data_IF_700482627408
#
_entry.id   IF_700482627408
#
_cell.length_a   1.000
_cell.length_b   1.000
_cell.length_c   1.000
_cell.angle_alpha   90.00
_cell.angle_beta   90.00
_cell.angle_gamma   90.00
#
_symmetry.space_group_name_H-M   'P 1'
#
loop_
_entity.id
_entity.type
_entity.pdbx_description
1 polymer ?
#
# COMPACT_ATOMS: atom_id res chain seq x y z
N UNK A 1 28.86 9.19 -25.89
CA UNK A 1 27.72 8.74 -26.89
C UNK A 1 26.07 9.61 -26.60
N UNK A 2 26.54 10.34 -28.02
CA UNK A 2 24.81 11.24 -27.95
C UNK A 2 24.15 10.18 -29.28
N UNK A 3 22.56 10.26 -28.74
CA UNK A 3 22.04 9.26 -29.86
C UNK A 3 21.91 9.88 -31.36
N UNK A 4 21.47 8.75 -32.25
CA UNK A 4 21.20 9.51 -33.34
C UNK A 4 19.92 9.88 -33.94
N UNK A 5 19.78 10.90 -34.59
CA UNK A 5 19.02 11.69 -34.98
C UNK A 5 17.96 10.72 -36.10
N UNK A 6 18.07 9.82 -36.97
CA UNK A 6 17.75 9.40 -38.63
C UNK A 6 17.08 7.79 -38.45
N UNK A 7 16.11 7.87 -37.39
CA UNK A 7 14.52 6.79 -37.51
C UNK A 7 13.89 7.02 -37.25
N UNK A 8 13.43 8.17 -38.46
CA UNK A 8 11.60 8.28 -38.49
C UNK A 8 11.22 7.34 -40.07
N UNK A 9 10.34 6.57 -39.56
CA UNK A 9 9.63 5.53 -40.67
C UNK A 9 8.92 6.39 -41.35
N UNK A 10 9.27 5.81 -43.11
CA UNK A 10 8.71 6.37 -44.73
C UNK A 10 6.85 6.29 -43.93
N UNK A 11 6.44 7.02 -43.45
CA UNK A 11 4.97 6.79 -44.29
C UNK A 11 4.12 8.24 -44.71
N UNK A 12 5.37 9.06 -44.47
CA UNK A 12 4.05 10.61 -44.84
C UNK A 12 4.93 10.99 -45.43
N UNK A 13 4.90 10.66 -47.32
CA UNK A 13 5.56 10.97 -48.30
C UNK A 13 4.20 10.82 -49.39
N UNK A 14 3.12 11.13 -49.20
CA UNK A 14 2.42 11.13 -49.97
C UNK A 14 1.03 12.48 -49.62
N UNK A 15 1.03 13.60 -49.58
CA UNK A 15 -0.23 14.34 -49.95
C UNK A 15 0.73 15.79 -51.05
N UNK A 16 0.28 15.25 -52.16
CA UNK A 16 0.41 16.62 -53.61
C UNK A 16 -0.52 17.87 -53.51
N UNK A 17 0.24 18.75 -53.52
CA UNK A 17 -0.24 20.34 -53.42
C UNK A 17 -1.35 20.62 -54.41
N UNK A 18 -2.98 19.84 -53.48
CA UNK A 18 -4.42 20.94 -54.29
C UNK A 18 -3.98 22.32 -53.19
N UNK A 19 -3.82 23.40 -54.68
CA UNK A 19 -4.30 24.72 -53.72
C UNK A 19 -5.78 24.83 -54.01
N UNK A 20 -6.14 24.78 -53.31
CA UNK A 20 -7.84 25.64 -52.74
C UNK A 20 -7.61 26.87 -52.82
N UNK A 21 -8.43 27.63 -53.74
CA UNK A 21 -8.36 29.28 -53.52
C UNK A 21 -9.56 29.20 -52.76
N UNK A 22 -10.02 29.32 -51.24
CA UNK A 22 -11.30 29.62 -50.64
C UNK A 22 -10.73 31.38 -50.45
N UNK A 23 -11.85 32.39 -51.65
CA UNK A 23 -12.00 33.20 -50.99
C UNK A 23 -13.38 33.36 -49.67
N UNK A 24 -12.13 33.36 -48.39
CA UNK A 24 -12.96 34.06 -47.36
C UNK A 24 -13.25 35.30 -47.01
N UNK A 25 -14.65 36.44 -47.52
CA UNK A 25 -15.09 37.14 -46.86
C UNK A 25 -15.73 37.10 -45.58
N UNK A 26 -14.54 37.92 -44.36
CA UNK A 26 -14.80 37.50 -43.06
C UNK A 26 -15.60 38.54 -42.82
N UNK A 27 -17.37 38.41 -42.45
CA UNK A 27 -17.96 39.34 -42.37
C UNK A 27 -17.65 39.41 -40.60
N UNK A 28 -17.28 40.36 -39.94
CA UNK A 28 -17.34 40.72 -38.64
C UNK A 28 -18.06 40.42 -37.49
N UNK A 29 -19.53 39.74 -38.21
CA UNK A 29 -20.71 39.56 -37.49
C UNK A 29 -20.41 38.01 -37.25
N UNK A 30 -19.46 37.23 -37.54
CA UNK A 30 -19.70 35.77 -37.57
C UNK A 30 -18.65 35.42 -36.34
N UNK A 31 -17.78 35.77 -35.99
CA UNK A 31 -16.52 35.82 -35.12
C UNK A 31 -17.29 35.10 -33.31
N UNK A 32 -18.46 35.56 -32.73
CA UNK A 32 -19.41 35.17 -32.02
C UNK A 32 -19.40 33.54 -31.53
N UNK A 33 -19.93 32.69 -32.27
CA UNK A 33 -20.19 31.22 -32.19
C UNK A 33 -19.16 30.79 -32.51
N UNK A 34 -18.15 30.75 -32.78
CA UNK A 34 -16.54 30.26 -32.66
C UNK A 34 -15.31 29.99 -31.34
N UNK A 35 -15.97 31.59 -30.66
CA UNK A 35 -15.47 31.73 -29.50
C UNK A 35 -16.40 31.14 -27.95
N UNK A 36 -17.81 30.65 -28.66
CA UNK A 36 -18.80 29.77 -27.60
C UNK A 36 -17.77 28.45 -27.68
N UNK A 37 -17.75 27.75 -28.80
CA UNK A 37 -17.23 26.45 -29.13
C UNK A 37 -16.00 26.38 -28.37
N UNK A 38 -14.85 26.89 -28.85
CA UNK A 38 -13.51 26.97 -28.34
C UNK A 38 -13.48 27.41 -26.43
N UNK A 39 -14.43 27.95 -26.15
CA UNK A 39 -14.73 28.11 -24.44
C UNK A 39 -15.18 26.65 -24.02
N UNK A 40 -16.27 26.63 -24.68
CA UNK A 40 -17.12 25.13 -24.40
C UNK A 40 -15.93 24.10 -24.38
N UNK A 41 -15.00 23.62 -25.17
CA UNK A 41 -14.17 22.40 -25.37
C UNK A 41 -13.09 22.82 -24.91
N UNK A 42 -12.39 23.87 -23.88
CA UNK A 42 -11.78 24.48 -22.72
C UNK A 42 -12.35 23.97 -21.63
N UNK A 43 -13.68 23.86 -21.58
CA UNK A 43 -14.36 24.19 -20.32
C UNK A 43 -14.26 22.14 -19.98
N UNK A 44 -14.45 21.57 -21.14
CA UNK A 44 -14.52 20.38 -21.33
C UNK A 44 -13.33 19.35 -21.04
N UNK A 45 -12.26 19.93 -21.50
CA UNK A 45 -10.99 19.46 -21.07
C UNK A 45 -10.91 19.19 -19.75
N UNK A 46 -11.31 20.12 -19.13
CA UNK A 46 -10.99 20.09 -16.98
C UNK A 46 -11.34 19.21 -16.78
N UNK A 47 -12.81 18.51 -17.31
CA UNK A 47 -13.11 16.84 -16.78
C UNK A 47 -11.79 15.79 -17.02
N UNK A 48 -10.86 15.83 -17.38
CA UNK A 48 -9.85 14.41 -16.92
C UNK A 48 -9.42 14.53 -15.39
N UNK A 49 -10.33 15.08 -14.50
CA UNK A 49 -9.80 14.98 -13.43
C UNK A 49 -9.70 13.69 -12.46
N UNK A 50 -8.44 13.03 -12.93
CA UNK A 50 -8.19 12.02 -12.10
C UNK A 50 -8.28 11.91 -10.41
N UNK A 51 -8.92 11.22 -10.30
CA UNK A 51 -9.15 10.83 -9.06
C UNK A 51 -7.97 11.67 -8.29
N UNK A 52 -8.46 12.21 -7.07
CA UNK A 52 -7.51 13.11 -6.26
C UNK A 52 -6.27 11.54 -5.30
N UNK A 53 -4.93 11.76 -5.33
CA UNK A 53 -4.46 11.15 -4.57
C UNK A 53 -4.19 11.52 -3.02
N UNK A 54 -4.92 11.06 -2.13
CA UNK A 54 -4.67 11.19 -0.72
C UNK A 54 -3.71 10.42 0.40
N UNK A 55 -3.65 9.13 -0.13
CA UNK A 55 -2.44 8.02 0.43
C UNK A 55 -1.60 7.48 -0.69
N UNK A 56 -0.18 7.91 0.04
CA UNK A 56 0.83 7.11 -0.47
C UNK A 56 1.33 5.70 0.05
N UNK A 57 1.40 4.80 -0.22
CA UNK A 57 1.28 3.31 -0.32
C UNK A 57 3.29 3.45 0.05
N UNK A 58 3.33 2.69 1.28
CA UNK A 58 5.05 2.64 1.34
C UNK A 58 4.83 1.19 1.88
N UNK A 59 5.86 0.42 1.82
CA UNK A 59 6.24 -1.19 1.89
C UNK A 59 7.05 -1.89 1.07
N UNK A 60 6.35 -3.23 1.40
CA UNK A 60 7.66 -4.51 0.88
C UNK A 60 6.27 -5.07 -0.26
N UNK A 61 5.84 -6.68 -0.36
CA UNK A 61 5.37 -7.23 -1.18
C UNK A 61 3.73 -7.06 -0.95
N UNK A 62 3.51 -6.97 -0.07
CA UNK A 62 1.90 -6.98 1.06
C UNK A 62 1.60 -5.54 0.08
N UNK A 63 2.12 -4.35 0.27
CA UNK A 63 2.25 -3.20 -0.22
C UNK A 63 2.15 -2.92 -1.92
N UNK A 64 3.22 -3.63 -2.34
CA UNK A 64 3.18 -4.02 -3.81
C UNK A 64 1.55 -4.74 -4.18
N UNK A 65 1.04 -5.53 -3.97
CA UNK A 65 0.17 -6.06 -4.30
C UNK A 65 -0.84 -5.53 -3.93
N UNK A 66 -1.26 -4.67 -3.52
CA UNK A 66 -2.52 -3.51 -2.80
C UNK A 66 -2.63 -2.26 -3.77
N UNK A 67 -1.17 -1.88 -4.28
CA UNK A 67 -1.31 -1.00 -5.55
C UNK A 67 -1.76 -1.36 -6.84
N UNK A 68 -1.84 -0.02 -7.26
CA UNK A 68 -2.29 -0.19 -8.65
C UNK A 68 -0.80 -0.28 -9.72
N UNK A 69 -0.09 0.26 -9.59
CA UNK A 69 0.97 0.37 -9.74
C UNK A 69 2.01 0.60 -8.68
N UNK A 70 3.77 -0.27 -8.41
CA UNK A 70 4.39 -0.82 -7.91
C UNK A 70 5.86 -1.06 -8.52
N UNK A 71 7.10 -0.80 -7.80
CA UNK A 71 8.52 -0.58 -7.99
C UNK A 71 8.70 -2.15 -9.18
N UNK A 72 8.57 -1.65 -10.19
CA UNK A 72 8.87 -2.81 -11.23
C UNK A 72 7.72 -3.65 -11.89
N UNK A 73 5.99 -3.50 -10.83
CA UNK A 73 5.30 -4.41 -11.57
C UNK A 73 3.70 -4.02 -11.82
N UNK A 74 2.77 -4.49 -12.19
CA UNK A 74 1.33 -4.00 -11.44
C UNK A 74 1.01 -4.55 -10.09
N UNK A 75 0.09 -3.66 -9.50
CA UNK A 75 -0.31 -4.67 -8.62
C UNK A 75 -1.99 -4.91 -8.90
N UNK A 76 -2.42 -5.48 -7.99
CA UNK A 76 -4.20 -5.91 -7.90
C UNK A 76 -4.85 -4.41 -8.10
N UNK A 77 -4.30 -3.50 -7.36
CA UNK A 77 -4.94 -2.20 -7.28
C UNK A 77 -6.08 -2.20 -6.02
N UNK A 78 -5.56 -3.28 -5.09
CA UNK A 78 -7.44 -3.70 -4.66
C UNK A 78 -7.29 -2.77 -3.24
N UNK A 79 -6.56 -1.58 -3.28
CA UNK A 79 -6.93 -0.51 -2.42
C UNK A 79 -7.40 0.75 -2.74
N UNK A 80 -7.56 0.65 -4.34
CA UNK A 80 -8.43 1.76 -5.07
C UNK A 80 -9.50 1.48 -5.12
N UNK A 81 -9.91 -0.10 -5.68
CA UNK A 81 -11.30 -0.78 -5.32
C UNK A 81 -11.90 -0.53 -4.06
N UNK A 82 -11.20 -1.05 -2.89
CA UNK A 82 -11.97 -0.80 -2.27
C UNK A 82 -12.34 0.97 -1.54
N UNK A 83 -11.47 1.70 -1.60
CA UNK A 83 -11.85 3.10 -1.97
C UNK A 83 -13.11 3.25 -2.53
N UNK A 84 -12.87 2.87 -4.10
CA UNK A 84 -14.33 2.95 -4.69
C UNK A 84 -15.87 2.28 -4.14
N UNK A 85 -15.45 0.99 -3.65
CA UNK A 85 -16.51 0.27 -2.83
C UNK A 85 -17.12 1.11 -1.58
N UNK A 86 -16.66 1.69 -0.77
CA UNK A 86 -16.71 2.63 0.24
C UNK A 86 -17.15 4.36 -0.38
N UNK A 87 -17.61 4.24 -1.51
CA UNK A 87 -17.69 5.50 -2.09
C UNK A 87 -16.92 6.91 -1.81
N UNK A 88 -15.72 6.41 -1.39
CA UNK A 88 -14.57 7.51 -1.36
C UNK A 88 -13.52 7.94 -2.58
N UNK A 89 -13.96 8.94 -3.05
CA UNK A 89 -13.39 9.42 -4.67
C UNK A 89 -12.14 9.88 -4.34
N UNK A 90 -11.15 8.75 -3.77
CA UNK A 90 -9.87 9.00 -3.62
C UNK A 90 -8.80 7.85 -4.63
N UNK A 91 -7.57 7.93 -4.72
CA UNK A 91 -6.85 7.00 -4.97
C UNK A 91 -6.07 7.28 -4.27
N UNK A 92 -5.02 5.79 -4.70
CA UNK A 92 -3.80 5.87 -3.74
C UNK A 92 -2.51 5.90 -4.73
N UNK A 93 -1.19 6.28 -4.15
CA UNK A 93 -0.16 6.06 -5.27
C UNK A 93 0.85 5.34 -4.37
N UNK A 94 1.69 4.77 -4.95
CA UNK A 94 2.33 3.61 -4.82
C UNK A 94 4.01 3.20 -5.78
N UNK A 95 3.63 3.83 -6.80
CA UNK A 95 4.58 3.53 -7.96
C UNK A 95 6.02 3.42 -7.22
N UNK A 96 6.63 4.38 -6.77
CA UNK A 96 7.67 4.42 -6.04
C UNK A 96 8.37 3.79 -5.03
N UNK A 97 7.10 3.77 -4.22
CA UNK A 97 7.15 3.24 -2.71
C UNK A 97 6.52 2.36 -2.27
N UNK A 98 6.15 1.11 -3.27
CA UNK A 98 5.74 0.18 -2.78
C UNK A 98 6.25 -0.72 -3.68
N UNK A 99 7.17 -1.63 -2.75
CA UNK A 99 8.34 -2.15 -3.02
C UNK A 99 8.67 -3.72 -2.62
N UNK A 100 8.28 -4.52 -3.63
CA UNK A 100 8.40 -6.59 -3.17
C UNK A 100 10.18 -6.58 -2.45
N UNK A 101 9.54 -7.57 -1.37
CA UNK A 101 10.83 -7.84 -0.67
C UNK A 101 11.79 -6.94 -0.24
N UNK A 102 11.33 -5.64 0.42
CA UNK A 102 11.95 -4.84 1.12
C UNK A 102 11.56 -5.02 2.27
N UNK A 103 13.24 -4.94 3.30
CA UNK A 103 12.94 -4.69 4.82
C UNK A 103 12.56 -3.16 5.14
N UNK A 104 12.26 -3.22 6.16
CA UNK A 104 12.07 -2.12 7.33
C UNK A 104 13.60 -1.03 7.24
N UNK A 105 14.82 -2.43 7.52
CA UNK A 105 16.02 -1.34 7.13
C UNK A 105 16.30 -0.99 5.52
N UNK A 106 15.72 -1.57 4.73
CA UNK A 106 16.20 -1.03 3.84
C UNK A 106 15.49 0.41 3.26
N UNK A 107 14.05 0.07 3.62
CA UNK A 107 13.25 1.66 3.64
C UNK A 107 14.07 2.87 4.83
N UNK A 108 14.66 2.12 5.67
CA UNK A 108 15.33 3.18 6.56
C UNK A 108 16.50 4.03 5.94
N UNK A 109 16.81 3.94 4.71
CA UNK A 109 18.01 4.36 4.49
C UNK A 109 17.36 5.79 3.33
N UNK A 110 18.90 6.81 3.67
CA UNK A 110 18.57 8.06 3.03
C UNK A 110 17.90 7.96 1.80
N UNK A 111 18.21 6.92 0.96
CA UNK A 111 18.22 6.91 -0.64
C UNK A 111 16.85 6.47 -0.82
N UNK A 112 16.14 5.82 0.21
CA UNK A 112 14.84 5.52 -0.08
C UNK A 112 13.64 6.29 0.67
N UNK A 113 14.22 6.73 2.09
CA UNK A 113 13.55 7.71 2.39
C UNK A 113 12.79 9.02 1.73
N UNK A 114 14.48 9.53 0.51
CA UNK A 114 14.06 10.66 -0.14
C UNK A 114 12.34 10.19 -1.42
N UNK A 115 13.02 9.18 -1.51
CA UNK A 115 11.95 8.63 -2.70
C UNK A 115 9.96 9.09 -2.05
N UNK A 116 9.95 8.52 -0.70
CA UNK A 116 8.75 8.67 0.11
C UNK A 116 8.74 10.64 -0.21
N UNK A 117 9.57 11.50 0.29
CA UNK A 117 9.47 12.87 0.22
C UNK A 117 9.08 13.36 -1.29
N UNK A 118 9.96 12.60 -1.95
CA UNK A 118 9.70 13.12 -3.64
C UNK A 118 8.00 12.72 -3.93
N UNK A 119 7.72 11.93 -3.34
CA UNK A 119 6.67 11.14 -3.57
C UNK A 119 5.67 12.57 -3.05
N UNK A 120 5.18 12.28 -1.97
CA UNK A 120 4.95 13.77 -0.80
C UNK A 120 4.77 14.86 -1.61
N UNK A 121 6.10 15.59 -2.04
CA UNK A 121 6.34 16.60 -3.02
C UNK A 121 5.59 16.73 -3.93
N UNK A 122 5.79 15.40 -5.21
CA UNK A 122 4.92 15.62 -6.14
C UNK A 122 3.26 15.58 -6.05
N UNK A 123 2.44 14.90 -5.11
CA UNK A 123 1.57 14.59 -4.70
C UNK A 123 1.00 15.48 -3.43
N UNK A 124 1.28 16.89 -3.44
CA UNK A 124 0.51 17.85 -1.99
C UNK A 124 -0.54 17.64 -1.58
N UNK A 125 -1.50 16.81 -1.55
CA UNK A 125 -3.02 16.63 -1.51
C UNK A 125 -2.95 15.06 -0.76
N UNK A 126 -1.82 13.69 -0.89
CA UNK A 126 -1.13 13.10 0.10
C UNK A 126 -1.64 13.48 1.78
N UNK A 127 -2.57 13.09 2.29
CA UNK A 127 -2.20 13.61 3.71
C UNK A 127 -1.84 12.34 4.42
N UNK A 128 -2.15 11.14 4.19
CA UNK A 128 -1.84 9.51 4.65
C UNK A 128 -0.91 8.70 4.15
N UNK A 129 -0.02 8.44 4.88
CA UNK A 129 1.12 7.43 4.45
C UNK A 129 0.33 5.67 4.71
N UNK A 130 -0.15 4.86 4.03
CA UNK A 130 -0.13 3.65 4.22
C UNK A 130 1.19 2.71 4.59
N UNK A 131 1.37 2.07 5.65
CA UNK A 131 2.60 1.55 5.77
C UNK A 131 2.93 0.21 6.01
N UNK A 132 3.27 -0.69 5.40
CA UNK A 132 3.09 -2.40 5.50
C UNK A 132 4.22 -2.78 5.22
N UNK A 133 5.33 -3.16 6.46
CA UNK A 133 6.62 -3.47 6.78
C UNK A 133 7.13 -4.33 7.86
N UNK A 134 8.26 -4.84 7.71
CA UNK A 134 8.92 -5.92 8.83
C UNK A 134 8.90 -7.10 8.11
N UNK A 135 8.18 -7.64 7.72
CA UNK A 135 8.01 -9.18 6.99
C UNK A 135 8.90 -9.60 6.35
N UNK A 136 9.42 -8.50 5.77
CA UNK A 136 10.71 -9.50 4.79
C UNK A 136 12.10 -9.69 6.15
N UNK A 137 12.07 -8.69 7.00
CA UNK A 137 13.04 -8.50 8.52
C UNK A 137 12.52 -9.82 9.15
N UNK A 138 11.46 -10.22 9.63
CA UNK A 138 10.96 -11.27 10.14
C UNK A 138 11.35 -12.95 9.41
N UNK A 139 11.12 -12.70 8.01
CA UNK A 139 11.31 -13.94 7.28
C UNK A 139 13.04 -14.20 7.02
N UNK A 140 13.88 -12.92 7.10
CA UNK A 140 14.97 -13.17 6.75
C UNK A 140 15.78 -14.57 8.34
N UNK A 141 15.07 -13.81 9.38
CA UNK A 141 15.64 -15.57 10.20
C UNK A 141 15.53 -16.65 9.38
N UNK A 142 14.26 -17.36 8.93
CA UNK A 142 13.93 -18.30 8.13
C UNK A 142 14.67 -18.47 6.95
N UNK A 143 15.52 -17.31 6.41
CA UNK A 143 16.42 -17.54 5.35
C UNK A 143 17.68 -18.49 6.15
N UNK A 144 18.09 -18.52 7.59
CA UNK A 144 19.18 -18.54 8.32
C UNK A 144 18.87 -20.03 8.23
N UNK A 145 18.00 -20.59 8.46
CA UNK A 145 17.18 -22.26 9.24
C UNK A 145 16.96 -22.01 10.80
N UNK A 146 16.90 -21.09 11.08
CA UNK A 146 16.82 -20.89 12.57
C UNK A 146 14.99 -20.52 12.82
N UNK A 147 14.50 -21.19 13.45
CA UNK A 147 13.16 -20.23 14.26
C UNK A 147 13.49 -19.42 15.48
N UNK A 148 12.71 -18.04 14.82
CA UNK A 148 12.76 -17.14 15.65
C UNK A 148 12.56 -17.79 17.32
N UNK A 149 11.90 -18.62 17.62
CA UNK A 149 11.81 -19.74 18.88
C UNK A 149 13.08 -19.91 19.58
N UNK A 150 13.96 -19.87 18.60
CA UNK A 150 15.18 -20.57 19.30
C UNK A 150 16.19 -19.68 19.62
N UNK A 151 15.91 -18.29 19.43
CA UNK A 151 16.93 -17.37 19.90
C UNK A 151 16.53 -16.64 21.49
N UNK A 152 17.61 -16.78 22.27
CA UNK A 152 17.29 -16.19 23.86
C UNK A 152 16.65 -15.37 23.88
N UNK A 153 15.65 -14.92 24.79
CA UNK A 153 14.75 -13.26 25.17
C UNK A 153 15.76 -12.13 24.47
N UNK A 154 17.13 -12.17 25.27
CA UNK A 154 17.64 -10.79 24.46
C UNK A 154 18.47 -10.93 23.22
N UNK A 155 18.86 -12.25 22.19
CA UNK A 155 18.47 -12.28 21.08
C UNK A 155 17.26 -11.62 20.13
N UNK A 156 16.23 -12.04 21.17
CA UNK A 156 14.90 -11.87 20.38
C UNK A 156 14.65 -10.55 20.28
N UNK A 157 14.73 -9.70 21.78
CA UNK A 157 14.29 -8.31 21.91
C UNK A 157 15.19 -7.54 21.50
N UNK A 158 17.10 -7.42 21.16
CA UNK A 158 17.24 -7.09 20.14
C UNK A 158 17.10 -6.87 18.79
N UNK A 159 16.67 -8.24 18.02
CA UNK A 159 16.40 -8.23 17.27
C UNK A 159 15.42 -7.44 16.71
N UNK A 160 14.14 -7.26 17.55
CA UNK A 160 12.54 -6.60 17.53
C UNK A 160 13.53 -5.30 17.35
N UNK A 161 14.35 -5.02 18.58
CA UNK A 161 14.49 -3.54 18.65
C UNK A 161 15.01 -2.77 17.35
N UNK A 162 16.05 -3.65 16.51
CA UNK A 162 16.40 -3.41 15.30
C UNK A 162 15.05 -2.91 14.54
N UNK A 163 14.42 -3.88 14.07
CA UNK A 163 12.79 -3.42 13.43
C UNK A 163 12.36 -2.58 13.71
N UNK A 164 11.41 -2.22 14.93
CA UNK A 164 11.04 -1.41 15.23
C UNK A 164 12.07 -0.26 15.21
N UNK A 165 13.28 0.18 15.40
CA UNK A 165 13.74 1.22 15.55
C UNK A 165 13.76 1.73 13.82
N UNK A 166 14.04 0.99 12.72
CA UNK A 166 13.81 0.93 11.53
C UNK A 166 12.39 1.58 10.79
N UNK A 167 11.80 1.35 11.92
CA UNK A 167 10.07 1.68 11.53
C UNK A 167 9.67 2.54 11.91
N UNK A 168 10.36 3.08 13.10
CA UNK A 168 10.24 4.64 13.96
C UNK A 168 10.81 5.14 12.72
N UNK A 169 12.06 4.88 12.54
CA UNK A 169 12.85 6.12 11.43
C UNK A 169 12.09 6.08 10.02
N UNK A 170 11.63 5.34 9.53
CA UNK A 170 10.32 5.74 8.46
C UNK A 170 9.31 6.00 8.87
N UNK A 171 8.61 6.02 9.96
CA UNK A 171 7.08 6.87 10.39
C UNK A 171 7.67 8.25 11.07
N UNK A 172 8.79 8.76 11.67
CA UNK A 172 9.18 9.99 11.89
C UNK A 172 9.46 10.73 10.72
N UNK A 173 10.44 10.11 10.03
CA UNK A 173 10.44 10.71 8.67
C UNK A 173 9.21 11.30 7.63
N UNK A 174 8.63 10.21 7.77
CA UNK A 174 6.71 10.92 6.95
C UNK A 174 6.26 11.83 7.78
N UNK A 175 5.97 11.58 9.19
CA UNK A 175 4.95 12.78 9.63
C UNK A 175 6.14 13.88 9.99
N UNK A 176 7.17 14.30 10.08
CA UNK A 176 8.30 14.91 9.80
C UNK A 176 7.65 15.82 8.31
N UNK A 177 7.50 15.59 7.23
CA UNK A 177 7.17 15.67 6.44
C UNK A 177 6.14 17.43 6.24
N UNK A 178 4.78 17.14 6.90
CA UNK A 178 4.06 18.19 7.37
C UNK A 178 3.32 17.95 8.31
N UNK A 179 2.66 18.75 9.38
CA UNK A 179 1.94 18.63 10.48
C UNK A 179 0.67 17.55 10.33
N UNK A 180 0.46 17.92 9.40
CA UNK A 180 -1.04 17.09 9.03
C UNK A 180 -0.88 15.48 8.92
N UNK A 181 0.01 15.22 8.78
CA UNK A 181 0.42 13.94 8.07
C UNK A 181 0.26 12.50 9.04
N UNK A 182 -0.15 11.96 8.45
CA UNK A 182 -1.05 10.55 9.15
C UNK A 182 -0.16 9.23 8.61
N UNK A 183 0.20 8.45 9.85
CA UNK A 183 1.19 7.25 8.89
C UNK A 183 0.42 6.07 9.63
N UNK A 184 -0.37 5.11 8.72
CA UNK A 184 -1.11 4.36 9.32
C UNK A 184 -0.11 2.90 9.42
N UNK A 185 0.29 2.12 10.09
CA UNK A 185 1.02 0.89 9.86
C UNK A 185 0.12 -0.14 9.97
N UNK A 186 -1.02 -0.75 9.20
CA UNK A 186 -1.37 -2.00 8.62
C UNK A 186 -0.07 -3.30 8.93
N UNK A 187 -0.62 -4.06 9.60
CA UNK A 187 -0.07 -5.27 10.13
C UNK A 187 -0.26 -6.69 8.87
N UNK A 188 0.48 -7.19 8.87
CA UNK A 188 0.12 -8.58 8.47
C UNK A 188 -1.13 -9.63 8.69
N UNK A 189 -1.60 -10.55 8.31
CA UNK A 189 -1.87 -12.14 8.83
C UNK A 189 -0.99 -13.33 8.94
N UNK A 190 -1.20 -14.21 9.41
CA UNK A 190 -0.54 -15.38 9.69
C UNK A 190 -0.15 -15.67 8.04
N UNK A 191 0.83 -16.69 8.50
CA UNK A 191 1.34 -17.44 6.94
C UNK A 191 1.38 -18.84 7.18
N UNK A 192 1.49 -19.45 6.28
CA UNK A 192 1.07 -20.47 5.89
C UNK A 192 2.60 -20.96 5.52
N UNK A 193 4.04 -21.55 6.85
CA UNK A 193 4.93 -21.82 6.54
C UNK A 193 5.38 -22.83 5.66
N UNK A 194 3.97 -24.03 5.76
CA UNK A 194 4.98 -24.92 5.02
C UNK A 194 4.81 -24.82 3.35
N UNK A 195 3.59 -24.01 3.42
CA UNK A 195 3.41 -23.16 1.55
C UNK A 195 4.68 -22.53 1.22
N UNK A 196 4.74 -21.47 2.03
CA UNK A 196 6.27 -20.33 1.86
C UNK A 196 7.03 -21.71 1.75
N UNK A 197 7.90 -22.41 2.78
CA UNK A 197 8.83 -23.43 1.72
C UNK A 197 8.79 -24.50 0.72
N UNK A 198 7.60 -24.48 0.74
CA UNK A 198 7.15 -25.07 -0.35
C UNK A 198 7.67 -24.05 -1.60
N UNK A 199 7.23 -22.69 -1.87
CA UNK A 199 6.87 -21.88 -3.28
C UNK A 199 8.85 -20.95 -2.85
N UNK A 200 9.25 -21.36 -1.82
CA UNK A 200 10.55 -20.48 -1.33
C UNK A 200 11.63 -21.54 -1.04
N UNK A 201 12.18 -22.35 -1.36
CA UNK A 201 12.98 -23.44 -1.03
C UNK A 201 14.10 -22.75 0.11
N UNK A 202 14.67 -21.61 -0.08
CA UNK A 202 15.45 -20.86 0.91
C UNK A 202 14.92 -20.44 2.35
N UNK A 203 13.38 -20.78 2.43
CA UNK A 203 13.07 -20.67 3.60
C UNK A 203 13.38 -21.52 4.46
N UNK A 204 13.58 -21.92 5.36
CA UNK A 204 13.73 -22.63 6.43
C UNK A 204 13.41 -22.36 8.14
N UNK A 205 11.82 -22.62 8.34
CA UNK A 205 11.58 -22.26 9.74
C UNK A 205 12.24 -22.91 10.51
N UNK A 206 13.07 -23.56 10.50
CA UNK A 206 13.81 -24.65 11.59
C UNK A 206 12.59 -25.10 12.64
N UNK A 207 11.57 -25.84 11.79
CA UNK A 207 11.01 -26.78 12.63
C UNK A 207 9.12 -26.01 13.22
N UNK A 208 9.52 -25.11 13.17
CA UNK A 208 8.29 -24.17 14.41
C UNK A 208 6.68 -24.36 13.97
N UNK A 209 5.95 -24.85 14.51
CA UNK A 209 5.16 -24.81 14.93
C UNK A 209 4.28 -23.90 14.49
N UNK A 210 3.08 -23.49 13.82
CA UNK A 210 2.12 -22.40 13.46
C UNK A 210 2.07 -21.71 14.33
N UNK A 211 1.52 -21.97 16.03
CA UNK A 211 1.56 -20.83 16.96
C UNK A 211 2.77 -20.46 17.13
N UNK A 212 3.69 -20.86 17.26
CA UNK A 212 5.29 -20.04 17.63
C UNK A 212 5.56 -19.22 16.23
N UNK A 213 5.39 -19.35 15.28
CA UNK A 213 5.24 -18.46 14.23
C UNK A 213 4.17 -17.18 14.48
N UNK A 214 2.99 -17.61 14.70
CA UNK A 214 2.03 -16.88 14.89
C UNK A 214 2.10 -15.71 16.00
N UNK A 215 2.53 -16.41 17.27
CA UNK A 215 3.00 -15.60 18.24
C UNK A 215 3.92 -14.20 18.27
N UNK A 216 5.02 -14.92 17.46
CA UNK A 216 6.24 -14.19 17.17
C UNK A 216 6.34 -13.11 16.43
N UNK A 217 5.81 -13.44 15.37
CA UNK A 217 4.59 -12.31 14.21
C UNK A 217 4.25 -11.32 15.21
N UNK A 218 3.09 -11.93 15.95
CA UNK A 218 1.86 -11.06 16.81
C UNK A 218 2.97 -10.11 17.37
N UNK A 219 4.15 -10.68 18.31
CA UNK A 219 5.04 -10.15 19.43
C UNK A 219 5.32 -8.60 18.42
N UNK A 220 6.02 -8.67 17.23
CA UNK A 220 6.63 -7.90 16.38
C UNK A 220 5.39 -6.97 15.82
N UNK A 221 4.17 -7.28 15.80
CA UNK A 221 2.49 -6.50 15.92
C UNK A 221 2.48 -5.84 17.19
N UNK A 222 2.87 -6.16 18.40
CA UNK A 222 2.50 -5.43 19.57
C UNK A 222 3.84 -4.53 19.76
N UNK A 223 4.90 -4.60 18.91
CA UNK A 223 5.93 -3.51 18.86
C UNK A 223 5.79 -1.84 18.32
N UNK A 224 4.67 -2.50 17.20
CA UNK A 224 4.64 -1.66 16.41
C UNK A 224 2.99 -0.93 16.84
N UNK A 225 2.35 -1.63 17.64
CA UNK A 225 1.11 -1.04 18.15
C UNK A 225 1.84 -0.06 19.30
N UNK A 226 2.50 -0.16 20.10
CA UNK A 226 3.34 0.49 21.00
C UNK A 226 3.53 1.56 20.69
N UNK A 227 4.37 1.13 19.25
CA UNK A 227 5.14 2.50 18.55
C UNK A 227 4.03 3.54 17.98
N UNK A 228 2.48 2.86 17.50
CA UNK A 228 1.95 4.39 17.18
C UNK A 228 1.26 4.43 18.07
N UNK A 229 0.98 3.93 19.43
CA UNK A 229 0.32 4.61 20.83
C UNK A 229 0.78 5.92 21.44
N UNK A 230 2.68 5.21 21.17
CA UNK A 230 3.50 6.89 21.69
C UNK A 230 3.68 7.87 20.63
N UNK A 231 3.22 7.68 19.30
CA UNK A 231 3.99 8.31 18.43
C UNK A 231 2.59 9.44 17.61
N UNK A 232 2.75 10.50 18.21
CA UNK A 232 1.61 11.28 17.53
C UNK A 232 1.45 11.49 16.19
N UNK A 233 0.38 10.93 15.56
CA UNK A 233 0.06 10.93 13.89
C UNK A 233 0.46 9.96 13.77
N UNK A 234 0.80 8.58 14.48
CA UNK A 234 0.97 7.24 13.62
C UNK A 234 -0.12 6.43 14.49
N UNK A 235 -0.84 5.75 14.20
CA UNK A 235 -1.90 4.88 13.78
C UNK A 235 -1.72 3.40 13.63
N UNK A 236 -2.49 2.39 14.05
CA UNK A 236 -2.30 0.83 13.92
C UNK A 236 -3.48 0.28 13.56
N UNK A 237 -3.08 -1.12 12.79
CA UNK A 237 -4.76 -1.70 12.21
C UNK A 237 -3.95 -3.46 12.51
N UNK A 238 -4.69 -3.49 13.41
CA UNK A 238 -4.35 -5.27 13.31
C UNK A 238 -5.06 -5.93 12.27
N UNK A 239 -4.16 -7.10 11.65
CA UNK A 239 -4.86 -7.93 11.26
C UNK A 239 -4.58 -9.66 11.21
N UNK A 240 -3.85 -9.68 12.51
CA UNK A 240 -3.81 -10.81 13.17
C UNK A 240 -4.88 -11.73 12.94
N UNK A 241 -5.08 -12.71 12.01
CA UNK A 241 -6.35 -14.06 12.30
C UNK A 241 -7.26 -13.20 11.42
N UNK A 242 -7.53 -11.93 11.03
CA UNK A 242 -8.39 -11.55 10.38
C UNK A 242 -8.94 -12.25 8.67
N UNK A 243 -7.72 -13.13 8.35
CA UNK A 243 -8.62 -13.44 7.29
C UNK A 243 -9.13 -15.23 7.16
N UNK A 244 -8.58 -15.95 8.78
CA UNK A 244 -9.47 -16.75 9.00
C UNK A 244 -10.52 -16.60 9.43
N UNK A 245 -11.26 -15.60 10.44
CA UNK A 245 -12.15 -14.70 10.15
C UNK A 245 -13.21 -14.77 8.88
N UNK A 246 -12.47 -14.15 8.25
CA UNK A 246 -13.14 -13.74 6.78
C UNK A 246 -13.17 -15.32 6.04
N UNK A 247 -12.83 -16.38 5.81
CA UNK A 247 -12.97 -17.11 4.94
C UNK A 247 -13.41 -18.25 5.82
N UNK A 248 -13.99 -18.18 7.40
CA UNK A 248 -14.04 -19.32 8.17
C UNK A 248 -15.65 -18.92 8.77
N UNK A 249 -16.19 -17.84 8.87
CA UNK A 249 -17.28 -17.14 9.13
C UNK A 249 -18.15 -18.06 8.56
N UNK A 250 -19.55 -18.34 8.86
CA UNK A 250 -20.06 -18.35 10.56
C UNK A 250 -19.50 -19.28 10.87
N UNK A 251 -18.78 -20.41 10.52
CA UNK A 251 -18.75 -21.76 10.91
C UNK A 251 -17.45 -21.86 12.37
N UNK A 252 -16.50 -21.24 11.94
CA UNK A 252 -15.29 -20.56 13.00
C UNK A 252 -15.34 -20.19 14.08
N UNK A 253 -16.61 -19.61 14.50
CA UNK A 253 -16.54 -19.02 15.90
C UNK A 253 -15.37 -17.92 16.21
N UNK A 254 -14.53 -18.06 15.21
CA UNK A 254 -13.04 -17.46 15.54
C UNK A 254 -13.21 -15.96 15.91
N UNK A 255 -12.63 -15.49 17.12
CA UNK A 255 -12.53 -14.05 17.68
C UNK A 255 -11.82 -13.35 16.39
N UNK A 256 -12.58 -11.95 15.64
CA UNK A 256 -12.00 -11.14 15.07
C UNK A 256 -11.40 -10.48 15.65
N UNK A 257 -10.02 -10.17 14.90
CA UNK A 257 -8.94 -9.04 15.58
C UNK A 257 -9.57 -7.99 16.19
N UNK A 258 -9.72 -7.09 17.38
CA UNK A 258 -9.94 -5.90 17.65
C UNK A 258 -9.24 -4.44 16.60
N UNK A 259 -10.05 -3.34 16.95
CA UNK A 259 -9.56 -1.94 16.64
C UNK A 259 -9.27 -0.94 17.79
N UNK A 260 -8.88 0.01 17.38
CA UNK A 260 -8.48 0.87 18.39
C UNK A 260 -9.82 1.33 19.57
N UNK A 261 -9.55 1.66 20.72
CA UNK A 261 -8.54 2.12 20.98
C UNK A 261 -7.65 0.95 21.73
N UNK A 262 -8.49 -0.01 21.81
CA UNK A 262 -8.44 -1.12 23.15
C UNK A 262 -7.78 -2.45 22.74
N UNK A 263 -8.32 -2.61 21.03
CA UNK A 263 -7.63 -3.86 20.60
C UNK A 263 -7.81 -5.33 20.55
N UNK A 264 -8.96 -5.39 21.41
CA UNK A 264 -9.38 -6.13 22.89
C UNK A 264 -10.67 -7.32 21.07
N UNK A 265 -10.26 -8.84 20.82
CA UNK A 265 -8.72 -9.38 21.22
C UNK A 265 -7.65 -9.00 20.47
N UNK A 266 -6.73 -9.73 20.76
CA UNK A 266 -5.66 -9.29 20.24
C UNK A 266 -4.50 -10.30 20.07
N UNK A 267 -4.30 -11.47 18.96
CA UNK A 267 -4.85 -11.45 17.98
C UNK A 267 -6.29 -11.86 17.79
N UNK A 268 -6.96 -12.15 16.76
CA UNK A 268 -8.08 -12.91 16.33
C UNK A 268 -7.78 -13.91 15.61
N UNK A 269 -8.38 -14.80 15.43
CA UNK A 269 -8.24 -15.82 14.61
C UNK A 269 -7.36 -17.82 15.56
N UNK A 270 -7.76 -18.52 15.23
CA UNK A 270 -6.58 -19.73 15.64
C UNK A 270 -5.14 -19.41 15.60
N UNK A 271 -4.58 -18.74 16.91
CA UNK A 271 -2.82 -19.02 16.68
C UNK A 271 -2.10 -20.84 16.12
N UNK A 272 -3.07 -21.49 16.47
CA UNK A 272 -2.74 -23.01 16.23
C UNK A 272 -2.67 -23.27 14.81
N UNK A 273 -3.24 -22.16 13.90
CA UNK A 273 -3.57 -22.52 12.73
C UNK A 273 -2.86 -21.53 11.56
N UNK A 274 -2.71 -21.55 10.26
CA UNK A 274 -2.04 -20.38 9.62
C UNK A 274 -3.04 -19.81 8.45
N UNK A 275 -2.86 -18.76 8.06
CA UNK A 275 -4.05 -18.35 6.96
C UNK A 275 -4.73 -19.51 6.18
N UNK A 276 -6.07 -19.23 5.94
CA UNK A 276 -6.93 -20.53 5.07
C UNK A 276 -5.87 -20.30 3.86
N UNK A 277 -6.11 -21.40 3.08
CA UNK A 277 -5.58 -21.93 1.97
C UNK A 277 -5.91 -21.25 0.89
N UNK A 278 -7.20 -20.62 0.39
CA UNK A 278 -8.46 -19.63 -0.67
C UNK A 278 -7.73 -18.24 -0.43
N UNK A 279 -7.26 -17.36 0.56
CA UNK A 279 -6.76 -16.75 1.11
C UNK A 279 -5.53 -15.95 0.47
N UNK A 280 -4.75 -17.23 0.17
CA UNK A 280 -2.73 -16.89 -0.17
C UNK A 280 -3.08 -17.36 -1.87
N UNK A 281 -1.86 -16.58 -2.28
CA UNK A 281 -1.64 -17.00 -4.01
C UNK A 281 -1.01 -18.30 -3.71
N UNK A 282 -1.07 -18.90 -3.36
CA UNK A 282 -0.41 -20.48 -3.32
C UNK A 282 0.70 -20.47 -2.87
N UNK A 283 1.89 -19.10 -2.22
CA UNK A 283 2.63 -19.33 -1.70
C UNK A 283 3.03 -19.53 -0.13
N UNK A 284 1.76 -19.31 0.36
CA UNK A 284 1.61 -19.51 1.67
C UNK A 284 1.89 -17.97 2.46
N UNK A 285 2.39 -16.91 1.92
CA UNK A 285 2.91 -15.54 2.08
C UNK A 285 1.73 -14.50 1.81
N UNK A 286 1.54 -14.62 0.34
CA UNK A 286 0.92 -13.34 -0.06
C UNK A 286 -0.62 -13.47 -0.73
N UNK A 287 -1.29 -12.54 0.29
CA UNK A 287 -2.64 -12.83 0.46
C UNK A 287 -3.08 -12.71 -1.42
N UNK A 288 -4.30 -12.98 -1.64
CA UNK A 288 -4.97 -12.74 -3.13
C UNK A 288 -5.82 -11.25 -3.02
N UNK A 289 -6.42 -10.84 -4.35
CA UNK A 289 -6.94 -9.41 -4.18
C UNK A 289 -8.06 -9.76 -3.22
N UNK A 290 -9.01 -10.69 -3.39
CA UNK A 290 -10.40 -10.52 -2.57
C UNK A 290 -10.32 -10.42 -0.85
N UNK A 291 -8.57 -11.52 -0.30
CA UNK A 291 -8.06 -11.14 1.15
C UNK A 291 -7.50 -9.84 1.50
N UNK A 292 -6.79 -9.64 0.51
CA UNK A 292 -6.33 -7.94 0.28
C UNK A 292 -7.49 -7.54 0.60
N UNK A 293 -8.29 -7.27 0.05
CA UNK A 293 -9.97 -6.65 0.10
C UNK A 293 -10.54 -6.39 1.65
N UNK A 294 -9.93 -8.11 2.03
CA UNK A 294 -11.34 -8.02 2.94
C UNK A 294 -10.02 -7.34 4.69
N UNK A 295 -9.11 -7.05 4.54
CA UNK A 295 -7.90 -6.62 5.29
C UNK A 295 -8.30 -4.64 5.14
N UNK A 296 -7.71 -4.57 3.32
CA UNK A 296 -8.18 -3.07 3.58
C UNK A 296 -9.26 -2.47 4.10
N UNK A 297 -10.63 -3.55 4.29
CA UNK A 297 -11.91 -3.15 4.49
C UNK A 297 -12.04 -2.95 6.17
N UNK A 298 -11.24 -3.22 6.93
CA UNK A 298 -10.64 -3.04 8.34
C UNK A 298 -10.45 -2.00 8.35
N UNK A 299 -9.49 -1.19 7.39
CA UNK A 299 -8.59 0.16 7.85
C UNK A 299 -9.99 0.92 7.46
N UNK A 300 -10.56 1.09 6.01
CA UNK A 300 -11.59 1.32 5.91
C UNK A 300 -12.12 1.88 7.26
N UNK A 301 -12.49 0.38 7.98
CA UNK A 301 -13.70 1.26 9.00
C UNK A 301 -13.19 1.63 9.96
N UNK A 302 -11.94 1.14 10.41
CA UNK A 302 -11.41 2.03 11.68
C UNK A 302 -10.91 3.29 11.58
N UNK A 303 -10.53 3.60 10.26
CA UNK A 303 -9.81 4.81 10.42
C UNK A 303 -9.99 5.47 8.77
N UNK A 304 -10.13 4.98 8.17
CA UNK A 304 -10.10 5.94 6.44
C UNK A 304 -11.26 6.60 5.96
N UNK A 305 -12.41 5.93 6.36
CA UNK A 305 -13.43 6.72 6.48
C UNK A 305 -13.93 7.87 7.13
N UNK A 306 -13.32 8.05 8.37
CA UNK A 306 -13.28 9.22 9.30
C UNK A 306 -12.05 10.12 8.85
N UNK A 307 -11.14 9.82 8.46
CA UNK A 307 -10.10 10.45 7.69
C UNK A 307 -10.46 11.14 6.49
N UNK A 308 -10.82 10.93 5.30
CA UNK A 308 -11.24 10.72 4.38
C UNK A 308 -12.66 11.75 4.05
N UNK A 309 -13.69 11.62 5.27
CA UNK A 309 -14.63 12.24 5.22
C UNK A 309 -14.81 13.74 5.69
N UNK A 310 -14.24 13.30 7.26
CA UNK A 310 -14.35 14.81 8.13
C UNK A 310 -13.67 15.93 7.70
N UNK A 311 -13.16 16.25 6.49
CA UNK A 311 -12.63 17.43 5.41
C UNK A 311 -13.87 17.87 4.90
N UNK A 312 -14.91 16.99 4.29
CA UNK A 312 -15.91 17.87 3.58
C UNK A 312 -16.97 18.54 4.53
N UNK A 313 -17.28 18.55 5.61
CA UNK A 313 -17.85 19.55 6.52
C UNK A 313 -17.17 20.80 6.72
N UNK A 314 -16.54 20.71 6.31
CA UNK A 314 -15.65 22.74 6.93
C UNK A 314 -16.01 23.58 5.27
N UNK A 315 -16.93 23.06 4.39
CA UNK A 315 -17.09 23.84 3.61
C UNK A 315 -18.37 23.92 3.33
N UNK A 316 -19.36 24.46 4.46
CA UNK A 316 -20.38 25.19 4.60
C UNK A 316 -20.71 26.31 4.94
#
# INVERSE_FOLDING_TARGET
>A
MKPDADNIPLFLKRFGKTSFHVKRSFSKKSLFPLFILFGVLLAIACTACGQTKRILIVGDSWAASIATRAVGMPGFGSFDGILAQNALPYTTQGELTAWGGRKASDWAKPENLRKIADELKRYPSIDIVHLIIGGNDFLAVATKGKSIASYTPEERAAFWNTIETDIKTIVDYCLAQRADMKVLISDYDFLDAAKAQAAYPQFSFGGATPRELNDAFVELGRRKLALAQRTKGCYYVSNWGALQCAYEDPQGGLPVPGGPPDYTPYAGGDPDKPMPAEAHVGDGIHPTDPAHRKLLQRCIDQFYKAWLTDGISRVE
#
